data_IF_117032797969
#
_entry.id   IF_117032797969
#
_cell.length_a   1.000
_cell.length_b   1.000
_cell.length_c   1.000
_cell.angle_alpha   90.00
_cell.angle_beta   90.00
_cell.angle_gamma   90.00
#
_symmetry.space_group_name_H-M   'P 1'
#
loop_
_entity.id
_entity.type
_entity.pdbx_description
1 polymer ?
#
# COMPACT_ATOMS: atom_id res chain seq x y z
N UNK A 1 12.11 -7.58 -29.00
CA UNK A 1 12.29 -7.45 -27.14
C UNK A 1 11.22 -6.28 -27.48
N UNK A 2 9.36 -6.54 -26.48
CA UNK A 2 8.79 -5.47 -26.71
C UNK A 2 9.39 -4.75 -25.26
N UNK A 3 9.03 -3.24 -25.76
CA UNK A 3 9.52 -2.12 -24.98
C UNK A 3 8.54 -1.90 -23.74
N UNK A 4 8.41 -2.38 -22.84
CA UNK A 4 7.37 -2.26 -21.24
C UNK A 4 8.16 -0.94 -21.21
N UNK A 5 6.97 0.14 -21.03
CA UNK A 5 7.44 1.83 -20.82
C UNK A 5 7.16 1.35 -18.53
N UNK A 6 7.51 2.29 -18.21
CA UNK A 6 6.71 2.99 -16.87
C UNK A 6 5.81 3.37 -16.84
N UNK A 7 5.01 3.19 -16.09
CA UNK A 7 3.48 4.36 -15.94
C UNK A 7 4.19 5.86 -15.29
N UNK A 8 4.50 6.49 -16.19
CA UNK A 8 4.38 8.08 -15.34
C UNK A 8 3.63 8.41 -13.92
N UNK A 9 2.31 8.24 -14.22
CA UNK A 9 1.40 8.47 -13.51
C UNK A 9 1.20 7.11 -11.76
N UNK A 10 2.24 6.45 -11.70
CA UNK A 10 2.15 5.39 -11.02
C UNK A 10 1.29 5.96 -9.59
N UNK A 11 0.50 5.68 -9.44
CA UNK A 11 -0.46 5.71 -8.29
C UNK A 11 0.08 5.10 -6.74
N UNK A 12 1.24 3.93 -6.94
CA UNK A 12 1.82 3.62 -5.91
C UNK A 12 3.43 3.71 -5.32
N UNK A 13 3.67 4.23 -4.60
CA UNK A 13 5.32 5.00 -3.88
C UNK A 13 5.52 3.55 -3.46
N UNK A 14 6.98 2.91 -3.79
CA UNK A 14 7.50 1.99 -3.26
C UNK A 14 8.90 2.72 -2.50
N UNK A 15 8.01 2.43 -1.11
CA UNK A 15 9.79 2.82 -0.02
C UNK A 15 10.88 1.89 -0.63
N UNK A 16 12.28 2.18 0.20
CA UNK A 16 13.48 1.24 -0.20
C UNK A 16 13.37 0.14 0.30
N UNK A 17 12.48 -0.42 1.61
CA UNK A 17 12.66 -1.25 2.26
C UNK A 17 11.36 -2.17 1.45
N UNK A 18 10.44 -1.85 0.40
CA UNK A 18 9.67 -2.30 -0.03
C UNK A 18 10.34 -2.98 -0.90
N UNK A 19 10.88 -2.49 -2.00
CA UNK A 19 11.77 -2.44 -3.02
C UNK A 19 12.74 -3.71 -2.66
N UNK A 20 13.70 -3.71 -1.47
CA UNK A 20 14.32 -4.63 -0.98
C UNK A 20 13.72 -6.02 -1.13
N UNK A 21 12.21 -6.04 -0.50
CA UNK A 21 11.09 -6.91 -0.43
C UNK A 21 11.22 -7.45 -1.85
N UNK A 22 11.04 -6.88 -2.68
CA UNK A 22 10.63 -7.40 -4.02
C UNK A 22 11.35 -7.69 -4.67
N UNK A 23 12.82 -7.37 -4.84
CA UNK A 23 14.16 -7.53 -4.85
C UNK A 23 14.51 -9.88 -4.36
N UNK A 24 14.37 -9.37 -2.79
CA UNK A 24 14.27 -10.52 -2.36
C UNK A 24 13.75 -11.63 -2.51
N UNK A 25 11.98 -11.60 -2.86
CA UNK A 25 11.40 -12.28 -3.18
C UNK A 25 11.62 -12.69 -5.08
N UNK A 26 12.13 -11.83 -5.87
CA UNK A 26 12.45 -12.43 -7.03
C UNK A 26 13.63 -13.36 -7.10
N UNK A 27 14.61 -12.61 -6.50
CA UNK A 27 15.68 -13.17 -6.32
C UNK A 27 15.95 -15.18 -5.79
N UNK A 28 15.01 -14.86 -4.78
CA UNK A 28 14.85 -15.90 -4.25
C UNK A 28 13.64 -17.18 -4.45
N UNK A 29 12.71 -16.55 -4.84
CA UNK A 29 11.26 -16.95 -5.32
C UNK A 29 11.43 -17.28 -6.42
N UNK A 30 12.18 -16.21 -7.27
CA UNK A 30 11.58 -15.78 -8.81
C UNK A 30 10.56 -15.57 -9.08
N UNK A 31 9.74 -14.90 -10.30
CA UNK A 31 8.47 -14.15 -10.49
C UNK A 31 7.71 -15.16 -10.19
N UNK A 32 6.84 -14.57 -9.20
CA UNK A 32 5.72 -15.49 -8.69
C UNK A 32 4.38 -14.82 -9.61
N UNK A 33 4.24 -13.59 -9.69
CA UNK A 33 3.47 -12.57 -10.48
C UNK A 33 3.47 -11.66 -11.49
N UNK A 34 2.79 -11.78 -12.35
CA UNK A 34 2.65 -10.36 -13.75
C UNK A 34 2.35 -9.04 -13.32
N UNK A 35 2.59 -8.19 -14.29
CA UNK A 35 2.55 -7.53 -14.57
C UNK A 35 1.77 -6.82 -15.71
N UNK A 36 0.69 -5.87 -15.45
CA UNK A 36 -0.28 -5.41 -16.42
C UNK A 36 0.15 -4.61 -17.16
N UNK A 37 0.14 -4.48 -18.75
CA UNK A 37 0.68 -3.47 -19.32
C UNK A 37 -0.69 -2.98 -20.48
N UNK A 38 -0.98 -1.86 -20.97
CA UNK A 38 -1.72 -1.16 -21.73
C UNK A 38 -1.27 -1.96 -22.97
N UNK A 39 -2.21 -1.46 -24.53
CA UNK A 39 -1.89 -2.00 -25.73
C UNK A 39 -0.56 -0.65 -26.30
N UNK A 40 -0.27 0.01 -25.82
CA UNK A 40 1.07 0.68 -25.78
C UNK A 40 2.47 0.66 -25.02
N UNK A 41 2.33 -0.37 -24.51
CA UNK A 41 2.97 -1.19 -23.21
C UNK A 41 3.78 -0.46 -22.03
N UNK A 42 2.49 0.39 -21.65
CA UNK A 42 2.91 1.34 -20.64
C UNK A 42 2.18 -0.01 -19.40
N UNK A 43 2.89 0.63 -17.90
CA UNK A 43 2.87 -0.56 -17.28
C UNK A 43 1.55 0.02 -16.64
N UNK A 44 0.35 -1.05 -16.10
CA UNK A 44 -1.18 0.11 -15.32
C UNK A 44 -0.68 -0.86 -14.44
N UNK A 45 0.05 -1.80 -13.70
CA UNK A 45 0.48 -2.32 -12.55
C UNK A 45 1.52 -3.11 -13.00
N UNK A 46 2.12 -3.38 -11.14
CA UNK A 46 3.73 -3.61 -11.52
C UNK A 46 4.82 -2.86 -11.79
N UNK A 47 4.79 -1.51 -11.39
CA UNK A 47 6.07 -0.96 -11.81
C UNK A 47 6.97 -1.34 -10.90
N UNK A 48 7.25 -1.53 -9.48
CA UNK A 48 7.98 -1.91 -8.44
C UNK A 48 8.32 -2.86 -8.87
N UNK A 49 7.62 -4.10 -9.24
CA UNK A 49 7.85 -5.45 -10.01
C UNK A 49 8.79 -5.41 -11.28
N UNK A 50 8.50 -4.99 -12.00
CA UNK A 50 9.29 -4.59 -13.48
C UNK A 50 10.88 -4.09 -12.93
N UNK A 51 11.13 -2.93 -11.93
CA UNK A 51 12.31 -2.47 -11.75
C UNK A 51 12.94 -3.13 -11.75
N UNK A 52 12.94 -3.97 -9.76
CA UNK A 52 13.88 -4.68 -9.67
C UNK A 52 13.81 -6.15 -10.23
N UNK A 53 12.50 -6.72 -11.35
CA UNK A 53 12.70 -7.60 -12.54
C UNK A 53 14.29 -7.07 -13.19
N UNK A 54 14.12 -5.96 -13.70
CA UNK A 54 15.21 -5.66 -14.82
C UNK A 54 16.70 -5.52 -14.29
N UNK A 55 16.76 -4.71 -12.75
CA UNK A 55 17.84 -5.14 -12.13
C UNK A 55 18.53 -6.55 -11.83
N UNK A 56 18.02 -7.37 -11.85
CA UNK A 56 17.81 -8.88 -11.37
C UNK A 56 18.28 -9.42 -12.96
N UNK A 57 18.21 -8.83 -14.24
CA UNK A 57 18.25 -9.27 -15.43
C UNK A 57 16.94 -10.40 -15.80
N UNK A 58 15.69 -10.35 -14.94
CA UNK A 58 14.63 -11.60 -15.50
C UNK A 58 14.42 -11.49 -16.55
N UNK A 59 14.32 -12.32 -17.14
CA UNK A 59 13.72 -12.05 -18.85
C UNK A 59 12.07 -12.29 -18.50
N UNK A 60 11.27 -11.22 -19.29
CA UNK A 60 10.10 -10.95 -19.80
C UNK A 60 9.34 -11.92 -20.81
N UNK A 61 8.04 -12.66 -20.34
CA UNK A 61 7.78 -12.75 -21.12
C UNK A 61 5.80 -12.61 -21.57
N UNK A 62 5.84 -11.88 -22.56
CA UNK A 62 4.23 -10.92 -22.62
C UNK A 62 3.68 -12.14 -23.60
N UNK A 63 2.56 -12.08 -22.62
CA UNK A 63 0.66 -12.63 -23.21
C UNK A 63 -0.05 -11.93 -23.67
N UNK A 64 -0.39 -11.73 -24.42
CA UNK A 64 -1.92 -10.83 -25.05
C UNK A 64 -3.71 -11.70 -24.94
N UNK A 65 -3.88 -10.49 -24.60
CA UNK A 65 -5.41 -10.47 -23.80
C UNK A 65 -6.04 -9.45 -23.98
N UNK A 66 -7.27 -9.82 -24.12
CA UNK A 66 -8.63 -8.81 -23.92
C UNK A 66 -8.96 -8.42 -23.04
N UNK A 67 -8.90 -9.00 -22.06
CA UNK A 67 -9.50 -8.87 -20.35
C UNK A 67 -10.79 -10.05 -20.19
N UNK A 68 -11.42 -10.71 -21.38
CA UNK A 68 -12.29 -11.63 -21.25
C UNK A 68 -11.65 -13.10 -20.26
N UNK A 69 -10.42 -13.23 -20.18
CA UNK A 69 -9.95 -14.62 -19.63
C UNK A 69 -9.34 -13.96 -18.54
N UNK A 70 -9.12 -15.08 -17.28
CA UNK A 70 -8.13 -14.54 -16.18
C UNK A 70 -7.06 -15.90 -16.73
N UNK A 71 -5.75 -14.82 -16.73
CA UNK A 71 -4.69 -15.47 -17.19
C UNK A 71 -3.98 -16.04 -16.05
N UNK A 72 -3.64 -16.99 -15.77
CA UNK A 72 -3.36 -18.26 -14.48
C UNK A 72 -1.74 -18.21 -14.98
N UNK A 73 -0.96 -18.36 -14.09
CA UNK A 73 0.59 -17.90 -14.05
C UNK A 73 0.92 -19.45 -13.36
N UNK A 74 0.86 -21.09 -13.89
CA UNK A 74 1.38 -22.20 -13.29
C UNK A 74 2.77 -21.94 -12.81
N UNK A 75 3.61 -21.84 -11.66
CA UNK A 75 4.72 -22.61 -11.27
C UNK A 75 4.75 -24.10 -11.26
N UNK A 76 5.61 -24.65 -12.76
CA UNK A 76 5.62 -26.04 -12.27
C UNK A 76 6.83 -26.81 -11.55
N UNK A 77 8.01 -25.45 -11.21
CA UNK A 77 9.16 -25.72 -10.28
C UNK A 77 8.55 -26.10 -9.31
N UNK A 78 7.47 -25.95 -8.60
CA UNK A 78 6.92 -25.15 -7.58
C UNK A 78 5.89 -26.52 -6.88
N UNK A 79 5.93 -27.20 -5.83
CA UNK A 79 5.08 -28.40 -4.66
C UNK A 79 4.51 -27.50 -4.31
N UNK A 80 3.53 -28.31 -3.57
CA UNK A 80 3.09 -28.22 -2.72
C UNK A 80 3.55 -27.27 -0.89
N UNK A 81 4.25 -28.52 -1.08
CA UNK A 81 5.21 -28.28 0.17
C UNK A 81 6.64 -27.89 0.24
N UNK A 82 6.84 -27.11 -0.80
CA UNK A 82 7.86 -26.63 -0.86
C UNK A 82 8.21 -25.21 -0.07
N UNK A 83 10.03 -25.12 0.33
CA UNK A 83 9.53 -24.10 1.77
C UNK A 83 9.55 -22.46 0.36
N UNK A 84 10.06 -22.71 -0.35
CA UNK A 84 9.94 -21.74 -1.25
C UNK A 84 8.46 -21.66 -2.20
N UNK A 85 7.42 -22.36 -1.59
CA UNK A 85 6.38 -21.87 -2.02
C UNK A 85 5.48 -21.05 -1.29
N UNK A 86 6.17 -21.43 0.15
CA UNK A 86 5.68 -20.85 1.36
C UNK A 86 5.98 -19.70 1.27
N UNK A 87 7.26 -19.12 1.24
CA UNK A 87 7.93 -18.26 1.22
C UNK A 87 7.39 -17.24 -0.01
N UNK A 88 6.84 -17.59 -0.85
CA UNK A 88 6.70 -16.57 -2.06
C UNK A 88 4.71 -16.38 -1.63
N UNK A 89 4.47 -17.17 -1.52
CA UNK A 89 2.42 -16.68 -0.48
C UNK A 89 2.68 -15.94 0.21
N UNK A 90 4.11 -15.75 1.26
CA UNK A 90 3.87 -14.52 2.02
C UNK A 90 4.54 -13.42 1.86
N UNK A 91 5.64 -13.66 0.54
CA UNK A 91 6.28 -12.49 0.43
C UNK A 91 5.80 -11.38 -0.59
N UNK A 92 4.88 -12.21 -1.47
CA UNK A 92 3.98 -11.79 -2.51
C UNK A 92 2.76 -10.98 -1.36
N UNK A 93 2.34 -10.86 -0.40
CA UNK A 93 1.23 -10.06 -0.23
C UNK A 93 2.26 -9.63 0.59
N UNK A 94 2.85 -9.37 1.41
CA UNK A 94 3.67 -8.53 2.24
C UNK A 94 4.13 -7.37 1.15
N UNK A 95 4.89 -7.57 -0.14
CA UNK A 95 5.32 -6.56 -0.90
C UNK A 95 3.93 -5.15 -1.29
N UNK A 96 2.96 -6.42 -1.26
CA UNK A 96 1.47 -5.66 -1.82
C UNK A 96 1.06 -4.81 -0.46
N UNK A 97 1.25 -5.13 0.65
CA UNK A 97 1.14 -4.32 1.79
C UNK A 97 1.62 -3.55 2.20
N UNK A 98 3.31 -3.42 2.01
CA UNK A 98 3.96 -2.40 2.46
C UNK A 98 4.23 -1.66 1.43
N UNK A 99 3.57 -1.44 0.13
CA UNK A 99 3.43 -0.14 -0.48
C UNK A 99 2.37 0.55 -0.28
N UNK A 100 2.59 2.01 -0.26
CA UNK A 100 1.48 3.16 0.02
C UNK A 100 1.19 3.51 -1.42
N UNK A 101 -0.22 3.95 -1.56
CA UNK A 101 -0.92 4.93 -2.71
C UNK A 101 -0.46 6.75 -2.67
N UNK A 102 0.09 6.85 -3.56
CA UNK A 102 -0.03 8.22 -3.65
C UNK A 102 -1.20 9.35 -3.73
N UNK A 103 -1.73 9.52 -2.51
CA UNK A 103 -3.18 10.12 -2.25
C UNK A 103 -3.34 11.28 -2.88
N UNK A 104 -2.23 11.98 -3.00
CA UNK A 104 -2.04 13.28 -4.03
C UNK A 104 -2.07 13.00 -5.84
N UNK A 105 -1.63 12.06 -6.20
CA UNK A 105 -2.32 12.19 -7.40
C UNK A 105 -3.73 11.23 -7.34
N UNK A 106 -3.81 10.22 -6.72
CA UNK A 106 -5.27 9.92 -6.87
C UNK A 106 -6.38 11.21 -6.79
N UNK A 107 -6.26 12.33 -5.98
CA UNK A 107 -6.91 13.24 -5.68
C UNK A 107 -7.19 14.33 -7.13
N UNK A 108 -5.70 14.23 -7.42
CA UNK A 108 -5.89 15.02 -8.95
C UNK A 108 -6.90 13.99 -10.48
N UNK A 109 -6.65 12.69 -10.01
CA UNK A 109 -7.52 12.13 -11.13
C UNK A 109 -8.80 11.48 -11.19
N UNK A 110 -9.07 11.13 -9.71
CA UNK A 110 -10.27 10.92 -9.05
C UNK A 110 -11.30 11.85 -8.28
N UNK A 111 -12.64 12.02 -8.56
CA UNK A 111 -13.27 12.51 -7.54
C UNK A 111 -13.51 11.94 -5.99
N UNK A 112 -13.12 12.72 -4.89
CA UNK A 112 -13.29 11.76 -3.72
C UNK A 112 -14.17 10.97 -3.25
N UNK A 113 -15.62 11.00 -3.51
CA UNK A 113 -16.22 10.07 -3.86
C UNK A 113 -16.12 8.85 -4.06
N UNK A 114 -15.72 8.90 -5.32
CA UNK A 114 -15.39 7.32 -6.08
C UNK A 114 -13.69 6.77 -5.03
N UNK A 115 -13.15 7.68 -4.57
CA UNK A 115 -12.36 7.35 -3.94
C UNK A 115 -12.97 6.49 -2.64
N UNK A 116 -13.95 6.89 -1.94
CA UNK A 116 -14.15 6.41 -0.89
C UNK A 116 -15.11 4.85 -1.05
N UNK A 117 -15.39 5.03 -2.36
CA UNK A 117 -16.39 4.03 -3.01
C UNK A 117 -15.38 3.03 -3.18
N UNK A 118 -14.03 2.88 -3.66
CA UNK A 118 -13.33 1.66 -3.66
C UNK A 118 -12.44 1.38 -2.54
N UNK A 119 -13.22 2.24 -1.45
CA UNK A 119 -12.13 1.83 0.32
C UNK A 119 -10.91 2.44 0.01
N UNK A 120 -10.21 3.60 -0.41
CA UNK A 120 -9.06 3.85 -0.80
C UNK A 120 -8.67 4.36 0.94
N UNK A 121 -7.42 3.43 1.75
CA UNK A 121 -8.05 3.36 3.13
C UNK A 121 -7.22 5.64 4.11
N UNK A 122 -6.72 5.56 2.79
CA UNK A 122 -5.48 6.78 3.06
C UNK A 122 -6.44 7.63 3.06
N UNK A 123 -7.74 8.15 2.26
CA UNK A 123 -8.81 9.27 2.01
C UNK A 123 -9.58 9.50 2.83
N UNK A 124 -10.12 8.45 3.89
CA UNK A 124 -11.31 8.27 4.97
C UNK A 124 -10.35 9.15 6.44
N UNK A 125 -9.11 9.32 6.02
CA UNK A 125 -8.36 10.01 7.53
C UNK A 125 -8.20 11.55 7.12
N UNK A 126 -7.70 12.15 5.34
CA UNK A 126 -7.80 13.26 5.57
C UNK A 126 -9.03 13.96 5.30
N UNK A 127 -10.61 13.42 5.65
CA UNK A 127 -11.62 14.32 5.97
C UNK A 127 -11.96 14.15 7.56
N UNK A 128 -11.49 13.53 8.77
CA UNK A 128 -11.06 13.92 10.14
C UNK A 128 -10.85 15.41 10.42
N UNK A 129 -11.55 15.95 10.06
CA UNK A 129 -11.01 17.80 10.72
C UNK A 129 -10.63 17.35 11.66
N UNK A 130 -8.92 17.21 11.95
CA UNK A 130 -9.08 17.31 13.62
C UNK A 130 -9.35 18.84 14.24
N UNK A 131 -9.21 19.92 13.21
CA UNK A 131 -9.39 20.78 13.93
C UNK A 131 -11.06 20.73 14.69
N UNK A 132 -11.83 21.02 13.80
CA UNK A 132 -13.09 20.98 14.49
C UNK A 132 -13.18 19.80 15.44
N UNK A 133 -13.11 18.41 15.79
CA UNK A 133 -13.26 17.98 16.73
C UNK A 133 -12.44 18.50 17.98
N UNK A 134 -11.62 19.44 18.13
CA UNK A 134 -11.17 19.81 19.23
C UNK A 134 -11.84 21.61 19.66
N UNK A 135 -12.18 22.27 18.31
CA UNK A 135 -13.10 22.81 18.09
C UNK A 135 -14.40 22.87 19.20
N UNK A 136 -15.08 21.76 19.06
CA UNK A 136 -16.34 21.35 19.41
C UNK A 136 -16.18 20.75 21.06
N UNK A 137 -14.76 20.50 21.54
CA UNK A 137 -14.48 20.91 22.80
C UNK A 137 -14.35 21.73 23.57
N UNK A 138 -15.65 22.95 23.19
CA UNK A 138 -15.15 23.97 23.86
C UNK A 138 -14.39 24.01 25.25
N UNK A 139 -13.34 24.35 25.58
CA UNK A 139 -13.66 25.02 27.19
C UNK A 139 -14.05 24.86 28.33
N UNK A 140 -14.21 23.85 28.44
CA UNK A 140 -14.60 22.83 29.65
C UNK A 140 -13.87 23.79 30.70
N UNK A 141 -13.87 24.41 31.53
CA UNK A 141 -13.29 25.37 32.36
C UNK A 141 -12.83 24.11 33.01
N UNK A 142 -12.11 23.61 33.64
CA UNK A 142 -11.78 22.81 34.50
C UNK A 142 -11.95 23.65 35.98
N UNK A 143 -12.84 23.26 36.77
CA UNK A 143 -13.68 24.04 37.99
C UNK A 143 -12.56 22.94 38.70
N UNK A 144 -11.78 24.09 38.92
CA UNK A 144 -10.72 23.65 40.22
C UNK A 144 -11.13 22.69 41.30
N UNK A 145 -11.13 21.29 41.51
CA UNK A 145 -11.98 20.45 42.81
C UNK A 145 -11.01 21.21 43.70
N UNK A 146 -11.84 21.77 44.69
CA UNK A 146 -10.79 22.12 46.41
C UNK A 146 -10.97 20.79 46.72
N UNK A 147 -10.35 20.64 47.58
CA UNK A 147 -10.13 18.87 48.19
C UNK A 147 -9.68 19.75 49.95
N UNK A 148 -11.00 19.58 50.80
CA UNK A 148 -10.45 19.28 52.27
C UNK A 148 -9.79 18.40 52.81
N UNK A 149 -8.49 18.58 53.50
CA UNK A 149 -7.78 17.29 54.07
C UNK A 149 -8.36 17.00 55.86
N UNK A 150 -9.45 15.67 55.54
CA UNK A 150 -10.13 15.53 56.72
C UNK A 150 -9.23 15.51 58.46
N UNK A 151 -8.26 15.71 58.28
CA UNK A 151 -7.17 15.33 59.41
C UNK A 151 -7.13 16.57 59.99
N UNK A 152 -6.37 18.18 58.92
CA UNK A 152 -6.08 19.18 59.36
C UNK A 152 -6.79 20.17 58.80
N UNK A 153 -7.75 20.28 57.81
CA UNK A 153 -9.12 21.10 57.42
C UNK A 153 -8.20 21.84 56.26
N UNK A 154 -7.24 21.72 56.07
CA UNK A 154 -6.43 22.42 54.77
C UNK A 154 -7.03 22.17 53.03
N UNK A 155 -6.94 23.25 52.69
CA UNK A 155 -7.79 23.20 51.44
C UNK A 155 -6.58 23.03 50.22
N UNK A 156 -7.08 22.07 49.40
CA UNK A 156 -6.13 22.05 48.47
C UNK A 156 -6.71 22.24 47.38
N UNK A 157 -6.03 22.61 46.01
CA UNK A 157 -6.50 22.62 44.80
C UNK A 157 -5.94 21.04 43.55
N UNK A 158 -6.86 20.60 43.59
CA UNK A 158 -6.69 19.32 42.62
C UNK A 158 -6.68 19.60 40.48
#
# INVERSE_FOLDING_TARGET
MTDIKFDLRNYRKHSDKNKNLINKSLSECGAGRSILVDNDNNIIAGNGIYEQAQTLGIKTKVIETDGTELVVVKRVDLSPEDEKRKQLAVLDNATSDTSEFDIELLKEDFPIETLQEWEIPAVEISHLDVDSFFEDMGETSKKKKTIVCPHCGKEFEA
#
